data_IF_607575884450
#
_entry.id   IF_607575884450
#
_cell.length_a   1.000
_cell.length_b   1.000
_cell.length_c   1.000
_cell.angle_alpha   90.00
_cell.angle_beta   90.00
_cell.angle_gamma   90.00
#
_symmetry.space_group_name_H-M   'P 1'
#
loop_
_entity.id
_entity.type
_entity.pdbx_description
1 polymer ?
#
# COMPACT_ATOMS: atom_id res chain seq x y z
N UNK A 1 -6.39 12.76 14.67
CA UNK A 1 -6.05 11.83 15.79
C UNK A 1 -5.02 12.48 16.98
N UNK A 2 -3.74 12.86 16.75
CA UNK A 2 -3.76 13.70 17.27
C UNK A 2 -3.91 14.47 18.65
N UNK A 3 -4.53 15.02 18.29
CA UNK A 3 -5.71 16.41 19.59
C UNK A 3 -6.72 15.22 20.54
N UNK A 4 -6.73 13.56 19.83
CA UNK A 4 -7.48 13.24 21.12
C UNK A 4 -6.21 12.06 22.15
N UNK A 5 -4.91 12.16 21.95
CA UNK A 5 -3.97 11.35 22.39
C UNK A 5 -3.12 12.46 22.99
N UNK A 6 -2.61 13.48 22.89
CA UNK A 6 -2.23 13.95 23.67
C UNK A 6 -2.52 14.55 25.00
N UNK A 7 -4.10 14.92 25.58
CA UNK A 7 -4.57 14.66 27.12
C UNK A 7 -4.32 13.75 27.67
N UNK A 8 -4.00 12.64 27.11
CA UNK A 8 -3.66 10.92 27.80
C UNK A 8 -2.72 11.05 27.88
N UNK A 9 -1.36 11.12 27.45
CA UNK A 9 -0.18 10.77 27.32
C UNK A 9 0.68 11.98 27.77
N UNK A 10 0.37 13.63 27.19
CA UNK A 10 1.15 14.67 27.47
C UNK A 10 2.78 14.67 26.81
N UNK A 11 3.36 14.71 27.32
CA UNK A 11 5.28 14.71 26.34
C UNK A 11 5.74 13.48 26.43
N UNK A 12 4.96 12.62 27.46
CA UNK A 12 5.46 10.88 26.66
C UNK A 12 4.96 10.72 25.14
N UNK A 13 4.30 11.18 24.53
CA UNK A 13 3.45 11.03 22.67
C UNK A 13 4.42 12.31 22.37
N UNK A 14 5.26 11.57 21.18
CA UNK A 14 5.85 12.49 19.90
C UNK A 14 5.34 11.90 18.90
N UNK A 15 4.57 12.88 17.97
CA UNK A 15 3.94 12.35 16.68
C UNK A 15 4.32 13.14 15.84
N UNK A 16 4.67 12.31 14.76
CA UNK A 16 5.35 12.74 13.49
C UNK A 16 4.78 11.48 12.44
N UNK A 17 4.38 13.04 11.14
CA UNK A 17 4.11 12.54 9.70
C UNK A 17 5.42 12.00 8.99
N UNK A 18 5.79 10.39 8.84
CA UNK A 18 6.20 10.61 7.80
C UNK A 18 6.11 8.96 7.23
N UNK A 19 7.02 8.96 6.35
CA UNK A 19 7.03 7.20 5.64
C UNK A 19 8.68 6.92 6.88
N UNK A 20 8.12 5.63 7.31
CA UNK A 20 8.79 4.92 8.33
C UNK A 20 10.36 4.51 7.75
N UNK A 21 10.46 4.70 6.13
CA UNK A 21 11.66 4.57 5.48
C UNK A 21 12.71 5.90 6.00
N UNK A 22 12.32 6.79 6.33
CA UNK A 22 13.00 8.04 7.33
C UNK A 22 13.30 7.79 8.40
N UNK A 23 13.25 6.81 9.38
CA UNK A 23 13.34 6.47 11.02
C UNK A 23 14.40 6.56 11.41
N UNK A 24 15.50 6.57 10.35
CA UNK A 24 17.30 7.01 10.78
C UNK A 24 16.76 8.40 11.59
N UNK A 25 16.35 9.12 10.31
CA UNK A 25 16.55 11.03 10.89
C UNK A 25 15.40 11.11 11.66
N UNK A 26 14.14 10.62 11.50
CA UNK A 26 13.24 11.11 12.10
C UNK A 26 12.91 10.78 13.77
N UNK A 27 13.83 9.62 14.05
CA UNK A 27 13.45 9.47 15.91
C UNK A 27 14.43 10.19 16.18
N UNK A 28 16.23 10.61 15.81
CA UNK A 28 16.67 11.04 16.54
C UNK A 28 15.98 12.65 16.67
N UNK A 29 16.15 13.00 15.58
CA UNK A 29 15.17 14.56 15.49
C UNK A 29 13.91 15.10 16.72
N UNK A 30 13.43 13.65 16.96
CA UNK A 30 12.54 13.78 17.60
C UNK A 30 12.99 12.99 19.12
N UNK A 31 14.14 13.04 19.00
CA UNK A 31 14.84 13.08 20.57
C UNK A 31 15.06 11.33 20.95
N UNK A 32 14.79 10.70 20.48
CA UNK A 32 15.02 9.14 20.31
C UNK A 32 16.24 8.72 19.33
N UNK A 33 17.36 9.22 20.33
CA UNK A 33 18.81 8.13 19.40
C UNK A 33 18.75 6.50 20.23
N UNK A 34 18.72 6.34 21.12
CA UNK A 34 18.11 4.81 21.04
C UNK A 34 16.56 4.11 21.97
N UNK A 35 15.85 3.17 21.47
CA UNK A 35 14.85 2.98 21.98
C UNK A 35 14.61 0.98 22.28
N UNK A 36 14.25 1.39 23.37
CA UNK A 36 14.09 -0.10 23.68
C UNK A 36 13.05 -0.87 22.92
N UNK A 37 12.07 -0.96 22.23
CA UNK A 37 11.59 -1.53 21.70
C UNK A 37 11.06 -0.80 19.76
N UNK A 38 10.48 -1.20 19.02
CA UNK A 38 9.75 -0.63 17.59
C UNK A 38 8.97 -1.46 17.13
N UNK A 39 7.45 -0.80 17.00
CA UNK A 39 6.50 -1.71 16.68
C UNK A 39 6.43 -1.22 14.93
N UNK A 40 6.36 -1.72 14.20
CA UNK A 40 6.15 -2.06 12.45
C UNK A 40 4.66 -2.27 12.65
N UNK A 41 3.39 -1.40 12.49
CA UNK A 41 1.66 -2.25 12.22
C UNK A 41 1.62 -1.74 10.32
N UNK A 42 2.01 -2.57 9.89
CA UNK A 42 1.82 -2.56 8.13
C UNK A 42 0.01 -2.92 7.57
N UNK A 43 0.16 -1.90 6.77
CA UNK A 43 -0.92 -1.97 5.84
C UNK A 43 -1.58 -0.65 5.99
N UNK A 44 -3.06 -0.92 5.62
CA UNK A 44 -3.84 0.11 5.79
C UNK A 44 -4.43 0.32 6.67
N UNK A 45 -5.05 1.66 7.53
CA UNK A 45 -6.22 1.89 8.44
C UNK A 45 -7.58 1.57 7.67
N UNK A 46 -8.59 1.00 8.35
CA UNK A 46 -10.14 1.33 7.92
C UNK A 46 -10.46 2.70 7.63
N UNK A 47 -9.83 3.72 8.22
CA UNK A 47 -9.71 5.04 7.83
C UNK A 47 -9.51 5.31 6.42
N UNK A 48 -8.05 4.93 6.47
CA UNK A 48 -7.75 4.83 4.81
C UNK A 48 -8.49 4.12 3.69
N UNK A 49 -8.72 2.95 3.91
CA UNK A 49 -9.07 1.94 3.31
C UNK A 49 -10.84 2.89 2.61
N UNK A 50 -11.46 3.53 3.90
CA UNK A 50 -13.20 3.99 3.58
C UNK A 50 -13.28 5.02 2.81
N UNK A 51 -11.62 5.80 2.62
CA UNK A 51 -11.39 7.40 1.80
C UNK A 51 -11.63 7.24 0.69
N UNK A 52 -12.69 7.51 0.07
CA UNK A 52 -13.24 7.39 -1.49
C UNK A 52 -12.46 7.98 -2.34
N UNK A 53 -11.69 9.01 -1.77
CA UNK A 53 -11.03 10.18 -2.57
C UNK A 53 -9.58 9.83 -2.93
N UNK A 54 -8.87 8.28 -2.28
CA UNK A 54 -7.53 8.34 -2.22
C UNK A 54 -7.51 7.08 -3.02
N UNK A 55 -8.97 6.21 -3.25
CA UNK A 55 -8.60 5.07 -4.17
C UNK A 55 -8.54 3.76 -4.11
N UNK A 56 -7.90 3.51 -2.28
CA UNK A 56 -7.85 2.34 -1.72
C UNK A 56 -9.01 0.58 -1.67
N UNK A 57 -9.98 1.32 -1.69
CA UNK A 57 -11.19 0.56 -1.95
C UNK A 57 -11.62 0.37 -2.80
N UNK A 58 -11.92 -0.55 -3.73
CA UNK A 58 -12.96 -1.09 -5.08
C UNK A 58 -14.23 -0.60 -4.58
N UNK A 59 -14.82 -0.74 -3.43
CA UNK A 59 -16.26 -0.67 -2.93
C UNK A 59 -16.42 1.14 -2.43
N UNK A 60 -15.48 1.76 -2.52
CA UNK A 60 -15.75 3.07 -2.19
C UNK A 60 -15.61 4.33 -3.06
N UNK A 61 -15.48 3.57 -4.34
CA UNK A 61 -15.43 4.58 -5.36
C UNK A 61 -14.43 5.30 -5.78
N UNK A 62 -14.19 6.72 -6.95
CA UNK A 62 -13.25 8.29 -6.81
C UNK A 62 -12.05 6.88 -7.44
N UNK A 63 -11.35 8.35 -7.58
CA UNK A 63 -9.86 8.09 -8.45
C UNK A 63 -8.85 7.03 -8.18
N UNK A 64 -8.76 6.26 -8.81
CA UNK A 64 -7.27 5.77 -8.41
C UNK A 64 -5.99 6.22 -8.00
N UNK A 65 -5.94 6.80 -6.73
CA UNK A 65 -4.59 7.57 -6.16
C UNK A 65 -3.61 6.75 -5.60
N UNK A 66 -4.13 5.72 -4.50
CA UNK A 66 -3.29 4.81 -3.68
C UNK A 66 -2.12 5.38 -3.34
N UNK A 67 -2.19 6.67 -3.13
CA UNK A 67 -0.51 7.08 -2.48
C UNK A 67 -0.39 7.15 -1.23
N UNK A 68 -0.03 6.78 -0.33
CA UNK A 68 -0.26 7.64 1.49
C UNK A 68 0.46 8.80 1.65
N UNK A 69 1.50 9.39 0.93
CA UNK A 69 1.36 10.84 0.45
C UNK A 69 1.21 11.37 -0.85
N UNK A 70 0.22 11.57 -0.61
CA UNK A 70 -0.51 12.84 -1.94
C UNK A 70 0.62 13.43 -2.67
N UNK A 71 1.49 14.26 -2.06
CA UNK A 71 2.72 15.12 -2.28
C UNK A 71 3.66 14.09 -3.11
N UNK A 72 3.84 13.15 -2.78
CA UNK A 72 5.02 12.33 -3.17
C UNK A 72 4.50 11.23 -4.46
N UNK A 73 5.13 10.62 -5.31
CA UNK A 73 5.71 9.66 -6.64
C UNK A 73 3.86 9.80 -7.32
N UNK A 74 3.89 8.63 -7.63
CA UNK A 74 3.04 8.42 -9.31
C UNK A 74 1.97 7.75 -8.40
N UNK A 75 0.53 8.32 -8.63
CA UNK A 75 -0.92 7.67 -8.69
C UNK A 75 -1.16 6.23 -9.38
N UNK A 76 -1.68 5.70 -8.86
CA UNK A 76 -2.14 4.10 -9.15
C UNK A 76 -2.66 4.27 -10.43
N UNK A 77 -3.37 5.64 -10.99
CA UNK A 77 -4.08 5.81 -12.27
C UNK A 77 -2.80 5.95 -13.44
N UNK A 78 -1.82 6.54 -13.44
CA UNK A 78 -0.64 6.81 -14.21
C UNK A 78 -0.40 5.54 -14.00
N UNK A 79 -0.03 4.73 -13.56
CA UNK A 79 1.07 3.72 -13.45
C UNK A 79 -0.35 2.45 -14.86
N UNK A 80 -1.06 2.87 -14.37
CA UNK A 80 -2.40 1.84 -15.38
C UNK A 80 -2.10 2.83 -16.64
N UNK A 81 -2.02 4.14 -17.02
CA UNK A 81 -2.15 4.14 -18.21
C UNK A 81 -0.67 4.30 -18.66
N UNK A 82 0.65 3.86 -18.52
CA UNK A 82 1.64 4.17 -18.95
C UNK A 82 2.65 2.60 -19.21
N UNK A 83 2.49 2.20 -18.48
CA UNK A 83 2.71 0.82 -17.93
C UNK A 83 2.37 -0.23 -19.47
N UNK A 84 3.20 -1.33 -19.81
CA UNK A 84 3.19 -2.14 -20.68
C UNK A 84 2.43 -3.07 -20.12
N UNK A 85 1.60 -4.33 -20.95
CA UNK A 85 1.02 -4.76 -20.38
C UNK A 85 2.15 -5.82 -19.61
N UNK A 86 3.36 -6.14 -20.28
CA UNK A 86 4.40 -7.05 -19.41
C UNK A 86 4.72 -6.90 -18.49
N UNK A 87 4.86 -5.38 -18.19
CA UNK A 87 5.31 -4.61 -16.77
C UNK A 87 3.94 -4.84 -15.55
N UNK A 88 2.87 -4.45 -16.28
CA UNK A 88 1.46 -4.25 -15.50
C UNK A 88 1.32 -5.91 -15.37
N UNK A 89 1.17 -6.98 -16.00
CA UNK A 89 1.61 -8.48 -15.43
C UNK A 89 2.49 -8.93 -14.20
N UNK A 90 4.18 -8.66 -14.76
CA UNK A 90 4.90 -8.45 -13.89
C UNK A 90 4.68 -8.17 -12.61
N UNK A 91 4.33 -6.50 -12.12
CA UNK A 91 3.81 -6.00 -11.03
C UNK A 91 2.50 -6.48 -10.16
N UNK A 92 1.21 -6.86 -10.96
CA UNK A 92 0.18 -8.32 -10.39
C UNK A 92 0.40 -9.26 -9.77
N UNK A 93 2.02 -9.83 -10.39
CA UNK A 93 2.38 -11.39 -9.90
C UNK A 93 3.30 -11.42 -8.42
N UNK A 94 3.92 -9.96 -9.04
CA UNK A 94 5.13 -9.91 -7.88
C UNK A 94 4.53 -9.22 -6.70
N UNK A 95 3.64 -8.39 -6.37
CA UNK A 95 3.47 -7.75 -5.26
C UNK A 95 1.78 -8.32 -4.87
N UNK A 96 1.05 -9.16 -5.59
CA UNK A 96 -0.36 -9.68 -5.45
C UNK A 96 -0.58 -10.62 -5.91
N UNK A 97 0.50 -11.98 -5.74
CA UNK A 97 0.00 -13.26 -6.28
C UNK A 97 -1.01 -13.36 -6.97
N UNK A 98 -1.03 -12.76 -7.89
CA UNK A 98 -2.26 -12.63 -9.34
C UNK A 98 -2.40 -13.61 -10.35
N UNK A 99 -2.71 -14.68 -10.23
CA UNK A 99 -2.39 -15.92 -11.21
C UNK A 99 -3.14 -15.50 -12.44
N UNK A 100 -3.55 -14.33 -12.69
CA UNK A 100 -4.20 -14.35 -13.91
C UNK A 100 -3.45 -13.09 -14.46
N UNK A 101 -2.44 -12.25 -13.34
CA UNK A 101 -1.92 -11.25 -13.99
C UNK A 101 -1.72 -11.09 -15.52
N UNK A 102 -1.34 -11.59 -16.26
CA UNK A 102 -1.00 -11.53 -17.48
C UNK A 102 -2.30 -11.20 -18.45
N UNK A 103 -3.92 -11.94 -17.98
CA UNK A 103 -5.00 -11.30 -18.44
C UNK A 103 -5.37 -9.98 -18.29
N UNK A 104 -5.27 -9.90 -16.81
CA UNK A 104 -5.95 -8.44 -16.22
C UNK A 104 -5.16 -7.48 -16.95
N UNK A 105 -3.97 -7.23 -17.44
CA UNK A 105 -2.82 -6.74 -17.70
C UNK A 105 -3.44 -6.26 -19.27
N UNK A 106 -3.51 -7.09 -20.05
CA UNK A 106 -3.87 -6.84 -21.25
C UNK A 106 -5.25 -6.35 -20.87
N UNK A 107 -6.23 -6.87 -20.69
CA UNK A 107 -7.87 -6.13 -20.47
C UNK A 107 -7.61 -4.55 -19.82
N UNK A 108 -6.58 -4.36 -19.48
CA UNK A 108 -6.22 -2.88 -18.89
C UNK A 108 -5.52 -2.43 -19.83
N UNK A 109 -4.52 -2.95 -20.32
CA UNK A 109 -3.96 -2.09 -21.88
C UNK A 109 -5.09 -1.87 -22.78
N UNK A 110 -5.78 -2.98 -23.58
CA UNK A 110 -6.98 -2.69 -24.03
C UNK A 110 -8.02 -1.52 -23.75
N UNK A 111 -8.49 -1.71 -23.03
CA UNK A 111 -9.21 -0.69 -22.18
C UNK A 111 -9.10 1.01 -22.26
N UNK A 112 -7.76 1.23 -22.22
CA UNK A 112 -7.30 2.33 -22.00
C UNK A 112 -7.49 3.15 -23.36
N UNK A 113 -7.46 2.16 -24.43
CA UNK A 113 -7.65 2.53 -25.87
C UNK A 113 -8.49 3.21 -26.17
N UNK A 114 -9.89 3.15 -25.35
CA UNK A 114 -10.87 3.49 -25.48
C UNK A 114 -11.33 4.54 -24.35
N UNK A 115 -11.31 4.31 -23.26
CA UNK A 115 -11.30 4.69 -22.21
C UNK A 115 -10.12 5.08 -21.02
N UNK A 116 -9.78 5.87 -20.15
CA UNK A 116 -8.87 5.84 -19.21
C UNK A 116 -9.73 4.53 -17.94
N UNK A 117 -8.42 4.04 -17.71
CA UNK A 117 -9.03 3.09 -15.99
C UNK A 117 -8.51 4.18 -14.85
N UNK A 118 -10.06 5.37 -14.53
CA UNK A 118 -9.55 5.60 -13.59
C UNK A 118 -9.79 5.60 -12.79
N UNK A 119 -10.97 4.63 -12.42
CA UNK A 119 -11.82 4.31 -10.86
C UNK A 119 -11.34 3.16 -10.31
N UNK A 120 -11.77 3.37 -9.12
CA UNK A 120 -11.71 1.58 -8.42
C UNK A 120 -12.84 0.89 -9.18
N UNK A 121 -14.02 1.24 -9.72
CA UNK A 121 -14.86 0.08 -9.89
C UNK A 121 -14.69 -0.29 -11.50
N UNK A 122 -13.27 0.83 -12.31
CA UNK A 122 -13.15 0.16 -13.53
C UNK A 122 -11.71 -1.04 -13.67
N UNK A 123 -11.24 -0.52 -12.41
CA UNK A 123 -10.17 -1.70 -11.97
C UNK A 123 -10.85 -2.70 -11.85
N UNK A 124 -11.82 -2.38 -10.27
CA UNK A 124 -12.29 -4.05 -10.04
C UNK A 124 -13.18 -4.51 -11.37
N UNK A 125 -14.23 -4.22 -12.11
CA UNK A 125 -14.56 -4.79 -13.19
C UNK A 125 -13.72 -5.43 -14.30
N UNK A 126 -12.60 -4.91 -14.38
CA UNK A 126 -11.24 -5.50 -14.87
C UNK A 126 -11.02 -6.88 -14.35
N UNK A 127 -10.24 -6.51 -13.05
CA UNK A 127 -10.36 -8.02 -12.13
C UNK A 127 -11.28 -9.36 -12.96
N UNK A 128 -12.59 -8.91 -12.43
CA UNK A 128 -13.23 -10.06 -12.48
C UNK A 128 -13.19 -10.48 -14.10
N UNK A 129 -13.72 -9.71 -14.91
CA UNK A 129 -13.08 -10.07 -16.27
C UNK A 129 -12.42 -11.63 -16.67
N UNK A 130 -11.36 -11.33 -15.60
CA UNK A 130 -10.21 -12.40 -16.03
C UNK A 130 -11.13 -13.63 -15.68
N UNK A 131 -11.96 -14.43 -16.30
CA UNK A 131 -12.55 -15.29 -16.20
C UNK A 131 -13.28 -16.19 -14.88
N UNK A 132 -14.52 -16.81 -14.84
CA UNK A 132 -14.73 -17.60 -13.53
C UNK A 132 -13.86 -18.24 -12.94
N UNK A 133 -14.29 -17.93 -11.49
CA UNK A 133 -13.65 -18.79 -10.18
C UNK A 133 -13.02 -20.30 -10.92
N UNK A 134 -12.01 -20.64 -10.16
CA UNK A 134 -11.69 -21.85 -10.33
C UNK A 134 -12.78 -22.79 -9.40
N UNK A 135 -13.24 -23.70 -9.60
CA UNK A 135 -13.99 -24.36 -8.80
C UNK A 135 -13.52 -25.03 -7.35
N UNK A 136 -12.12 -25.44 -7.83
CA UNK A 136 -11.33 -26.04 -6.97
C UNK A 136 -10.68 -25.19 -5.78
N UNK A 137 -10.86 -23.99 -5.58
CA UNK A 137 -9.99 -23.14 -5.16
C UNK A 137 -11.22 -22.03 -4.52
N UNK A 138 -11.97 -22.01 -3.67
CA UNK A 138 -13.15 -21.13 -3.15
C UNK A 138 -12.22 -20.09 -3.01
N UNK A 139 -12.95 -18.94 -3.72
CA UNK A 139 -12.19 -17.12 -3.40
C UNK A 139 -13.18 -17.05 -2.05
N UNK A 140 -12.08 -16.73 -0.82
CA UNK A 140 -12.01 -16.23 0.07
C UNK A 140 -12.51 -14.48 0.02
N UNK A 141 -11.69 -14.41 -0.86
CA UNK A 141 -11.48 -12.92 -1.09
C UNK A 141 -11.77 -12.13 -2.61
N UNK A 142 -12.34 -11.00 -2.79
CA UNK A 142 -13.32 -10.24 -4.32
C UNK A 142 -11.68 -10.27 -5.52
N UNK A 143 -11.95 -10.48 -6.62
CA UNK A 143 -10.66 -10.82 -7.55
C UNK A 143 -9.13 -9.74 -7.45
N UNK A 144 -10.19 -8.36 -7.30
CA UNK A 144 -9.94 -7.09 -7.39
C UNK A 144 -9.17 -6.50 -6.39
N UNK A 145 -8.99 -8.01 -5.12
CA UNK A 145 -8.29 -7.06 -4.00
C UNK A 145 -6.21 -7.58 -4.29
N UNK A 146 -6.13 -8.54 -5.11
CA UNK A 146 -4.63 -8.73 -5.15
C UNK A 146 -4.18 -7.73 -6.29
N UNK A 147 -4.96 -7.24 -7.10
CA UNK A 147 -4.31 -6.37 -7.96
C UNK A 147 -4.21 -5.02 -7.30
N UNK A 148 -5.07 -4.49 -6.32
CA UNK A 148 -5.46 -3.11 -5.84
C UNK A 148 -4.09 -3.20 -5.00
N UNK A 149 -3.75 -4.46 -4.15
CA UNK A 149 -2.77 -4.84 -3.25
C UNK A 149 -1.68 -4.39 -3.66
N UNK A 150 -1.57 -5.30 -5.37
CA UNK A 150 -0.28 -5.04 -6.10
C UNK A 150 -0.22 -3.67 -6.33
N UNK A 151 -0.61 -2.63 -6.82
CA UNK A 151 -0.74 -1.32 -7.18
C UNK A 151 -0.12 -0.43 -6.65
N UNK A 152 -0.96 -0.81 -4.40
CA UNK A 152 -0.80 0.01 -3.11
C UNK A 152 0.98 -0.29 -3.16
N UNK A 153 1.23 -1.53 -3.47
CA UNK A 153 2.73 -1.49 -2.84
C UNK A 153 3.36 -1.05 -4.01
N UNK A 154 3.23 -1.15 -5.07
CA UNK A 154 4.04 -0.70 -6.26
C UNK A 154 4.38 1.30 -6.13
N UNK A 155 3.02 1.56 -6.16
CA UNK A 155 2.94 3.12 -5.84
C UNK A 155 3.77 3.94 -4.66
N UNK A 156 3.70 3.06 -3.05
CA UNK A 156 4.00 3.49 -2.31
C UNK A 156 5.42 2.67 -1.83
N UNK A 157 5.66 2.08 -2.97
CA UNK A 157 7.45 1.29 -2.77
C UNK A 157 7.12 0.65 -1.73
N UNK A 158 6.51 -0.26 -1.27
CA UNK A 158 6.26 -0.81 0.51
C UNK A 158 7.23 -1.44 1.04
N UNK A 159 7.73 -1.94 0.10
CA UNK A 159 8.44 -3.35 0.44
C UNK A 159 10.05 -2.82 0.61
N UNK A 160 10.78 -1.84 -0.22
CA UNK A 160 11.70 -1.24 -0.14
C UNK A 160 11.69 0.32 1.12
N UNK A 161 10.75 0.54 1.12
CA UNK A 161 10.20 1.26 2.65
C UNK A 161 10.31 0.95 3.83
N UNK A 162 9.98 -0.47 3.70
CA UNK A 162 9.89 -1.32 5.10
C UNK A 162 11.33 -2.09 5.26
N UNK A 163 12.23 -2.92 4.24
CA UNK A 163 13.63 -2.53 4.36
C UNK A 163 14.29 -1.90 4.92
N UNK A 164 14.56 -0.35 4.97
CA UNK A 164 14.89 0.41 5.33
C UNK A 164 14.42 0.62 6.40
N UNK A 165 13.27 0.78 6.63
CA UNK A 165 12.83 1.26 8.13
C UNK A 165 13.23 0.06 9.25
N UNK A 166 13.22 -1.28 8.73
CA UNK A 166 13.40 -2.47 9.16
C UNK A 166 15.60 -2.26 9.85
N UNK A 167 15.86 -1.83 8.96
CA UNK A 167 17.19 -1.65 9.02
C UNK A 167 17.76 -0.70 10.11
N UNK A 168 17.25 0.55 9.95
CA UNK A 168 17.06 1.83 11.09
C UNK A 168 16.26 1.70 12.45
N UNK A 169 15.16 0.52 12.30
CA UNK A 169 14.59 0.05 13.59
C UNK A 169 16.23 -0.41 14.24
N UNK A 170 16.48 -1.18 13.61
CA UNK A 170 17.68 -2.36 14.12
C UNK A 170 18.80 -1.39 14.87
N UNK A 171 19.34 -0.75 14.39
CA UNK A 171 20.18 0.62 14.22
C UNK A 171 19.94 1.07 15.55
N UNK A 172 18.33 2.07 15.87
CA UNK A 172 18.16 2.67 16.96
C UNK A 172 18.61 1.87 18.39
N UNK A 173 17.73 0.24 17.78
CA UNK A 173 17.54 -0.96 19.23
C UNK A 173 18.57 -0.43 20.72
N UNK A 174 18.66 -0.59 21.92
CA UNK A 174 19.54 -0.78 22.58
C UNK A 174 19.81 -2.37 22.60
N UNK A 175 21.25 -2.74 23.14
CA UNK A 175 20.95 -4.65 23.09
C UNK A 175 20.36 -4.77 24.21
N UNK A 176 19.41 -6.09 23.40
CA UNK A 176 18.54 -6.43 24.06
C UNK A 176 16.79 -5.96 23.98
N UNK A 177 16.51 -4.87 23.23
CA UNK A 177 15.39 -4.55 22.84
C UNK A 177 14.69 -5.35 21.60
N UNK A 178 13.46 -4.72 21.39
CA UNK A 178 12.75 -5.68 20.76
C UNK A 178 12.07 -5.03 19.29
N UNK A 179 12.43 -5.76 18.30
CA UNK A 179 11.63 -5.55 17.30
C UNK A 179 10.04 -6.09 16.61
N UNK A 180 9.10 -5.32 16.70
CA UNK A 180 7.65 -6.36 16.49
C UNK A 180 6.85 -6.25 15.18
N UNK A 181 6.71 -6.56 14.14
CA UNK A 181 6.14 -6.46 12.88
C UNK A 181 4.72 -7.11 13.00
N UNK A 182 3.74 -6.26 12.56
CA UNK A 182 2.55 -6.89 12.53
C UNK A 182 2.50 -6.97 11.00
N UNK A 183 2.02 -8.15 10.50
CA UNK A 183 1.51 -8.47 9.04
C UNK A 183 0.27 -9.56 8.78
N UNK A 184 -0.72 -8.34 8.08
CA UNK A 184 -1.97 -9.16 7.81
C UNK A 184 -2.40 -9.91 6.20
#
# INVERSE_FOLDING_TARGET
MAGRLHPRFGDRLVLRQANFRELATVAPGAGFARVDGALFDLGLSRYQLADSKRGFGFRAGGPLDMRFDPDRGVPAVELLATLAAAELAALFRRYGDEPRASRIARAVVDARRTAPVSTAEDLAARGERGGPPNPRQPRRTHPATRVFQALRIAVNEELDALAEGLAAALDLLRPGGRLVVLSY
#
